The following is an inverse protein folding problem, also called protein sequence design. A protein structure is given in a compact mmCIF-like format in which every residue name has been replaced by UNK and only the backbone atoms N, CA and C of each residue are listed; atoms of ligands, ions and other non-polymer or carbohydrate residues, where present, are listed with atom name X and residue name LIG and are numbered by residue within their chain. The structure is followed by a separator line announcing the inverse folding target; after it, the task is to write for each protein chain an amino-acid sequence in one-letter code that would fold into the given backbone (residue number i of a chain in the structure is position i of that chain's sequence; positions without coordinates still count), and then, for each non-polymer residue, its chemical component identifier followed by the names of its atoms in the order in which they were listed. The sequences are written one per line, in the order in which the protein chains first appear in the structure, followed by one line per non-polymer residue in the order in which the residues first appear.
data_IF_643669554910
#
_entry.id   IF_643669554910
#
_cell.length_a   1.000
_cell.length_b   1.000
_cell.length_c   1.000
_cell.angle_alpha   90.00
_cell.angle_beta   90.00
_cell.angle_gamma   90.00
#
_symmetry.space_group_name_H-M   'P 1'
#
loop_
_entity.id
_entity.type
_entity.pdbx_description
1 polymer ?
#
# COMPACT_ATOMS: atom_id res chain seq x y z
N UNK A 1 -26.84 -24.59 18.90
CA UNK A 1 -28.21 -24.89 18.75
C UNK A 1 -29.03 -24.38 17.73
N UNK A 2 -28.26 -23.08 17.11
CA UNK A 2 -28.49 -22.38 15.89
C UNK A 2 -27.66 -22.35 14.43
N UNK A 3 -26.37 -23.12 15.16
CA UNK A 3 -25.92 -23.61 13.40
C UNK A 3 -25.83 -24.84 12.89
N UNK A 4 -26.75 -25.85 13.34
CA UNK A 4 -27.68 -27.02 13.11
C UNK A 4 -28.86 -27.07 12.24
N UNK A 5 -29.27 -25.69 12.74
CA UNK A 5 -30.56 -25.19 11.68
C UNK A 5 -30.12 -24.62 10.50
N UNK A 6 -29.01 -23.44 10.53
CA UNK A 6 -28.31 -22.78 9.84
C UNK A 6 -27.78 -24.02 8.96
N UNK A 7 -27.14 -24.68 9.14
CA UNK A 7 -26.81 -25.74 7.96
C UNK A 7 -27.99 -26.36 7.22
N UNK A 8 -29.18 -27.08 7.39
CA UNK A 8 -29.85 -27.88 7.03
C UNK A 8 -30.52 -26.91 6.12
N UNK A 9 -30.82 -25.52 6.68
CA UNK A 9 -31.36 -24.74 5.58
C UNK A 9 -30.54 -24.04 4.71
N UNK A 10 -28.98 -23.98 4.62
CA UNK A 10 -28.24 -23.84 3.52
C UNK A 10 -28.22 -25.00 2.88
N UNK A 11 -28.14 -26.25 3.25
CA UNK A 11 -27.96 -27.82 2.28
C UNK A 11 -29.30 -27.40 1.39
N UNK A 12 -30.35 -26.98 1.85
CA UNK A 12 -31.52 -26.76 1.47
C UNK A 12 -31.46 -25.78 0.21
N UNK A 13 -31.41 -24.39 -0.04
CA UNK A 13 -31.02 -23.44 -0.61
C UNK A 13 -30.22 -23.50 -1.25
N UNK A 14 -28.27 -23.92 -1.10
CA UNK A 14 -27.26 -23.39 -2.11
C UNK A 14 -26.44 -24.79 -2.72
N UNK A 15 -27.39 -25.63 -2.12
CA UNK A 15 -26.80 -27.17 -3.10
C UNK A 15 -25.54 -27.57 -2.76
N UNK A 16 -25.15 -27.02 -1.46
CA UNK A 16 -24.21 -27.22 -0.46
C UNK A 16 -24.50 -28.48 1.00
N UNK A 17 -24.06 -29.71 0.81
CA UNK A 17 -24.55 -30.61 1.61
C UNK A 17 -23.08 -31.24 2.42
N UNK A 18 -23.08 -31.21 3.54
CA UNK A 18 -21.59 -31.75 4.59
C UNK A 18 -22.13 -33.15 5.11
N UNK A 19 -21.36 -33.96 4.66
CA UNK A 19 -21.06 -35.35 5.27
C UNK A 19 -20.26 -35.54 6.36
N UNK A 20 -20.72 -35.69 7.90
CA UNK A 20 -19.98 -35.65 9.09
C UNK A 20 -20.13 -37.52 10.22
N UNK A 21 -19.10 -37.35 9.89
CA UNK A 21 -19.42 -39.16 10.93
C UNK A 21 -20.18 -38.50 12.43
N UNK A 22 -21.25 -38.43 12.70
CA UNK A 22 -22.63 -38.03 13.77
C UNK A 22 -21.72 -38.30 15.10
N UNK A 23 -20.75 -39.17 15.62
CA UNK A 23 -20.05 -39.19 16.59
C UNK A 23 -18.90 -38.42 16.74
N UNK A 24 -18.37 -38.05 16.20
CA UNK A 24 -16.81 -37.59 16.06
C UNK A 24 -16.84 -36.35 15.64
N UNK A 25 -18.13 -35.37 14.61
CA UNK A 25 -18.16 -34.22 13.83
C UNK A 25 -16.73 -34.22 12.94
N UNK A 26 -16.26 -35.70 12.67
CA UNK A 26 -14.82 -34.98 11.61
C UNK A 26 -15.34 -34.65 10.24
N UNK A 27 -15.05 -33.88 9.14
CA UNK A 27 -15.09 -33.35 8.24
C UNK A 27 -14.60 -34.52 7.00
N UNK A 28 -15.61 -35.31 6.80
CA UNK A 28 -15.03 -36.32 6.06
C UNK A 28 -14.81 -35.91 4.49
N UNK A 29 -16.13 -35.21 3.91
CA UNK A 29 -16.30 -34.35 2.17
C UNK A 29 -17.22 -34.21 2.37
N UNK A 30 -17.51 -33.66 1.22
CA UNK A 30 -18.57 -32.40 0.93
C UNK A 30 -19.27 -32.67 -0.57
N UNK A 31 -20.71 -32.41 0.01
CA UNK A 31 -21.17 -33.16 -1.47
C UNK A 31 -22.86 -31.46 -1.74
N UNK A 32 -22.33 -31.39 -3.30
CA UNK A 32 -22.92 -30.81 -4.12
C UNK A 32 -24.64 -31.36 -3.82
N UNK A 33 -25.93 -30.09 -3.73
CA UNK A 33 -27.00 -30.81 -3.44
C UNK A 33 -27.70 -31.46 -5.13
N UNK A 34 -26.68 -30.56 -6.49
CA UNK A 34 -26.84 -31.11 -8.01
C UNK A 34 -26.14 -32.45 -7.75
N UNK A 35 -25.00 -32.80 -7.25
CA UNK A 35 -24.32 -34.55 -7.28
C UNK A 35 -25.62 -35.24 -6.22
N UNK A 36 -25.98 -34.84 -5.45
CA UNK A 36 -26.89 -35.53 -4.22
C UNK A 36 -28.26 -35.83 -4.85
N UNK A 37 -28.80 -34.99 -6.05
CA UNK A 37 -30.30 -35.03 -6.62
C UNK A 37 -29.91 -36.17 -8.07
N UNK A 38 -28.27 -35.76 -8.51
CA UNK A 38 -28.44 -36.58 -10.05
C UNK A 38 -27.40 -37.85 -9.43
N UNK A 39 -27.07 -38.28 -8.35
CA UNK A 39 -26.40 -39.26 -8.08
C UNK A 39 -27.49 -40.67 -8.09
N UNK A 40 -27.03 -41.87 -8.57
CA UNK A 40 -27.64 -43.36 -8.29
C UNK A 40 -28.41 -43.25 -7.05
N UNK A 41 -29.35 -43.37 -6.43
CA UNK A 41 -30.01 -43.54 -5.51
C UNK A 41 -29.64 -44.98 -4.93
N UNK A 42 -28.89 -45.76 -5.36
CA UNK A 42 -28.28 -46.88 -4.47
C UNK A 42 -26.67 -46.60 -4.03
N UNK A 43 -26.55 -46.03 -4.69
CA UNK A 43 -24.90 -45.66 -4.04
C UNK A 43 -24.45 -45.00 -3.07
N UNK A 44 -24.13 -45.37 -1.93
CA UNK A 44 -23.21 -44.37 -1.05
C UNK A 44 -23.01 -43.33 -0.93
N UNK A 45 -23.28 -42.14 -0.03
CA UNK A 45 -22.88 -41.09 -0.46
C UNK A 45 -21.30 -40.90 0.09
N UNK A 46 -20.71 -41.82 0.81
CA UNK A 46 -19.10 -41.92 0.66
C UNK A 46 -18.39 -41.89 -0.74
N UNK A 47 -19.64 -42.40 -2.18
CA UNK A 47 -19.04 -43.08 -3.57
C UNK A 47 -19.05 -41.50 -4.23
N UNK A 48 -19.80 -40.72 -3.65
CA UNK A 48 -20.39 -39.27 -4.10
C UNK A 48 -19.89 -38.05 -3.79
N UNK A 49 -19.57 -37.88 -2.67
CA UNK A 49 -18.69 -36.86 -1.75
C UNK A 49 -17.13 -36.08 -2.56
N UNK A 50 -17.12 -35.78 -2.98
CA UNK A 50 -15.65 -34.87 -2.91
C UNK A 50 -14.78 -35.14 -1.44
N UNK A 51 -13.74 -35.55 -1.15
CA UNK A 51 -12.80 -35.65 0.36
C UNK A 51 -12.17 -34.83 0.30
N UNK A 52 -11.21 -34.58 -0.56
CA UNK A 52 -10.51 -33.34 -0.64
C UNK A 52 -11.07 -31.96 -0.52
N UNK A 53 -11.31 -31.84 0.65
CA UNK A 53 -12.20 -30.89 1.19
C UNK A 53 -11.35 -29.60 1.23
N UNK A 54 -11.37 -28.45 1.12
CA UNK A 54 -10.50 -27.28 1.65
C UNK A 54 -11.91 -26.89 2.38
N UNK A 55 -10.53 -26.65 3.81
CA UNK A 55 -11.35 -26.29 5.40
C UNK A 55 -10.36 -24.98 5.75
N UNK A 56 -11.51 -24.12 6.43
CA UNK A 56 -10.24 -22.88 7.12
C UNK A 56 -10.62 -23.90 8.31
N UNK A 57 -9.50 -23.21 9.81
CA UNK A 57 -9.54 -23.38 10.74
C UNK A 57 -10.19 -21.67 11.28
N UNK A 58 -10.94 -22.46 12.87
CA UNK A 58 -11.72 -21.29 13.73
C UNK A 58 -10.69 -20.33 13.96
N UNK A 59 -9.30 -20.10 13.66
CA UNK A 59 -8.15 -19.31 13.97
C UNK A 59 -8.16 -18.52 12.78
N UNK A 60 -8.75 -19.05 11.64
CA UNK A 60 -7.46 -18.13 10.16
C UNK A 60 -8.03 -16.79 10.36
N UNK A 61 -7.29 -15.85 10.11
CA UNK A 61 -8.16 -14.44 10.01
C UNK A 61 -9.16 -14.08 9.00
N UNK A 62 -9.91 -13.23 9.08
CA UNK A 62 -10.87 -13.42 8.04
C UNK A 62 -11.11 -12.74 6.86
N UNK A 63 -9.75 -11.83 6.46
CA UNK A 63 -9.22 -11.58 5.29
C UNK A 63 -8.51 -13.01 4.81
N UNK A 64 -8.05 -13.88 5.34
CA UNK A 64 -7.68 -15.03 4.65
C UNK A 64 -8.92 -15.86 4.43
N UNK A 65 -10.01 -16.27 5.03
CA UNK A 65 -11.12 -16.71 4.55
C UNK A 65 -11.61 -15.80 3.37
N UNK A 66 -11.87 -15.03 3.45
CA UNK A 66 -12.37 -14.15 2.27
C UNK A 66 -10.99 -14.03 1.07
N UNK A 67 -10.15 -14.52 0.58
CA UNK A 67 -9.31 -14.48 -0.08
C UNK A 67 -9.24 -16.26 -0.33
N UNK A 68 -9.67 -16.75 0.21
CA UNK A 68 -9.73 -18.58 0.35
C UNK A 68 -11.19 -18.55 -0.54
N UNK A 69 -12.06 -18.28 -0.30
CA UNK A 69 -12.88 -18.38 -1.18
C UNK A 69 -13.39 -17.46 -2.45
N UNK A 70 -12.96 -15.95 -2.59
CA UNK A 70 -12.36 -15.99 -3.60
C UNK A 70 -11.40 -16.64 -5.01
N UNK A 71 -10.58 -17.04 -4.15
CA UNK A 71 -9.31 -17.90 -5.09
C UNK A 71 -10.09 -19.05 -5.58
N UNK A 72 -11.20 -20.14 -4.95
CA UNK A 72 -11.92 -20.80 -5.40
C UNK A 72 -13.08 -21.00 -5.75
N UNK A 73 -13.69 -19.97 -5.67
CA UNK A 73 -15.02 -19.31 -6.34
C UNK A 73 -16.40 -20.23 -5.21
N UNK A 74 -15.95 -20.43 -4.44
CA UNK A 74 -16.94 -21.24 -3.41
C UNK A 74 -17.83 -20.22 -3.30
N UNK A 75 -18.87 -21.09 -2.56
CA UNK A 75 -20.45 -20.85 -2.24
C UNK A 75 -20.11 -20.53 -0.28
N UNK A 76 -19.64 -21.67 0.24
CA UNK A 76 -19.33 -21.74 1.46
C UNK A 76 -17.98 -22.35 1.47
N UNK A 77 -17.54 -22.42 2.93
CA UNK A 77 -16.40 -22.54 3.35
C UNK A 77 -16.37 -23.51 5.07
N UNK A 78 -16.06 -24.75 4.89
CA UNK A 78 -16.50 -25.29 6.08
C UNK A 78 -15.11 -24.99 7.20
N UNK A 79 -15.67 -24.76 8.11
CA UNK A 79 -14.89 -24.44 9.67
C UNK A 79 -14.36 -25.56 10.48
N UNK A 80 -13.18 -25.77 10.72
CA UNK A 80 -12.57 -27.14 11.71
C UNK A 80 -12.08 -26.53 12.75
N UNK A 81 -12.14 -27.00 13.82
CA UNK A 81 -10.69 -26.95 15.21
C UNK A 81 -9.67 -27.69 14.60
N UNK A 82 -8.93 -27.49 15.72
CA UNK A 82 -7.72 -27.97 16.08
C UNK A 82 -7.75 -29.66 16.00
N UNK A 83 -8.81 -30.54 16.11
CA UNK A 83 -8.47 -31.94 16.21
C UNK A 83 -9.50 -32.01 14.41
N UNK A 84 -9.79 -31.01 13.78
CA UNK A 84 -10.54 -31.33 12.46
C UNK A 84 -12.55 -31.52 12.52
N UNK A 85 -12.77 -31.16 13.83
CA UNK A 85 -14.17 -31.58 13.93
C UNK A 85 -14.60 -30.41 13.22
N UNK A 86 -15.68 -30.01 12.56
CA UNK A 86 -16.47 -29.66 11.97
C UNK A 86 -17.55 -28.35 12.70
N UNK A 87 -16.92 -27.41 13.17
CA UNK A 87 -17.60 -26.31 14.03
C UNK A 87 -18.98 -25.22 12.99
N UNK A 88 -19.00 -25.42 12.03
CA UNK A 88 -19.60 -24.53 11.25
C UNK A 88 -19.19 -24.63 9.90
N UNK A 89 -19.79 -23.79 9.67
CA UNK A 89 -19.61 -22.78 7.83
C UNK A 89 -19.54 -21.26 7.94
N UNK A 90 -18.82 -20.89 7.09
CA UNK A 90 -18.78 -19.68 6.22
C UNK A 90 -19.33 -19.32 4.99
N UNK A 91 -20.22 -18.80 4.61
CA UNK A 91 -20.61 -18.32 3.49
C UNK A 91 -19.76 -17.11 2.73
N UNK A 92 -20.29 -16.98 1.26
CA UNK A 92 -20.03 -15.85 0.90
C UNK A 92 -20.36 -14.62 1.25
N UNK A 93 -21.96 -14.36 1.17
CA UNK A 93 -22.71 -13.26 2.09
C UNK A 93 -21.88 -13.12 2.95
N UNK A 94 -21.90 -13.32 4.12
CA UNK A 94 -20.80 -13.28 5.59
C UNK A 94 -19.54 -12.07 5.03
N UNK A 95 -19.17 -12.82 4.31
CA UNK A 95 -17.87 -12.15 3.77
C UNK A 95 -17.96 -11.28 2.93
N UNK A 96 -19.05 -10.95 2.14
CA UNK A 96 -19.36 -9.47 1.64
C UNK A 96 -18.91 -8.44 2.25
N UNK A 97 -19.34 -8.00 4.00
CA UNK A 97 -19.34 -7.22 4.50
C UNK A 97 -17.72 -7.29 4.71
N UNK A 98 -17.01 -8.40 5.72
CA UNK A 98 -15.88 -8.63 5.79
C UNK A 98 -14.41 -8.09 5.11
N UNK A 99 -15.39 -8.14 3.26
CA UNK A 99 -14.23 -7.20 1.98
C UNK A 99 -14.54 -6.03 2.16
N UNK A 100 -15.89 -5.25 2.44
CA UNK A 100 -16.13 -4.37 2.43
C UNK A 100 -15.28 -3.50 3.64
N UNK A 101 -15.73 -3.69 5.19
CA UNK A 101 -15.02 -3.40 6.26
C UNK A 101 -13.67 -3.69 5.96
N UNK A 102 -12.79 -4.13 5.66
CA UNK A 102 -11.28 -4.73 4.85
C UNK A 102 -11.01 -3.22 4.02
N UNK A 103 -11.12 -3.07 3.11
CA UNK A 103 -11.59 -2.37 1.89
C UNK A 103 -11.36 -1.14 2.63
N UNK A 104 -13.02 -0.98 3.54
CA UNK A 104 -12.74 0.78 3.98
C UNK A 104 -11.64 0.88 4.85
N UNK A 105 -11.06 0.12 5.85
CA UNK A 105 -9.97 -0.12 6.25
C UNK A 105 -8.46 0.48 5.81
N UNK A 106 -8.35 -0.26 4.87
CA UNK A 106 -7.46 0.01 3.77
C UNK A 106 -7.29 1.21 3.21
N UNK A 107 -8.54 1.76 3.06
CA UNK A 107 -8.54 3.75 2.49
C UNK A 107 -8.07 4.23 3.68
N UNK A 108 -9.04 4.05 4.97
CA UNK A 108 -8.59 5.05 6.11
C UNK A 108 -7.19 5.28 6.62
N UNK A 109 -6.43 3.81 6.35
CA UNK A 109 -4.90 3.58 6.83
C UNK A 109 -3.97 4.33 5.95
N UNK A 110 -4.36 4.03 4.18
CA UNK A 110 -3.67 5.44 3.45
C UNK A 110 -4.10 6.55 3.13
N UNK A 111 -5.11 7.10 4.06
CA UNK A 111 -5.04 8.86 4.35
C UNK A 111 -4.68 8.62 5.47
N UNK A 112 -3.87 8.10 6.58
CA UNK A 112 -3.89 8.55 7.75
C UNK A 112 -4.81 8.66 8.75
N UNK A 113 -6.03 8.12 8.71
CA UNK A 113 -7.12 8.49 9.47
C UNK A 113 -7.36 7.25 9.90
N UNK A 114 -7.88 7.41 11.65
CA UNK A 114 -8.81 5.81 12.22
C UNK A 114 -10.11 6.24 11.84
N UNK A 115 -10.01 4.47 11.30
CA UNK A 115 -11.32 4.08 10.78
C UNK A 115 -12.26 4.54 11.98
N UNK A 116 -13.34 5.20 12.00
CA UNK A 116 -14.95 5.14 12.64
C UNK A 116 -15.80 4.37 12.52
N UNK A 117 -16.78 4.13 12.98
CA UNK A 117 -17.99 3.41 12.70
C UNK A 117 -18.76 3.88 11.71
N UNK A 118 -19.16 3.10 9.99
CA UNK A 118 -19.30 3.85 9.06
C UNK A 118 -20.56 4.70 9.11
N UNK A 119 -22.30 4.52 9.79
CA UNK A 119 -22.84 5.20 10.76
C UNK A 119 -22.73 6.14 11.13
N UNK A 120 -21.28 6.58 11.60
CA UNK A 120 -21.56 7.50 12.70
C UNK A 120 -20.72 9.30 11.85
N UNK A 121 -20.37 9.51 10.79
CA UNK A 121 -19.78 10.67 10.23
C UNK A 121 -20.31 11.50 10.39
N UNK A 122 -22.08 12.19 10.06
CA UNK A 122 -22.84 12.63 10.16
C UNK A 122 -23.33 13.26 11.60
N UNK A 123 -23.43 12.31 12.69
CA UNK A 123 -23.90 12.02 13.85
C UNK A 123 -22.69 12.52 14.66
N UNK A 124 -21.24 12.42 14.06
CA UNK A 124 -20.26 12.49 15.27
C UNK A 124 -19.20 13.95 15.53
N UNK A 125 -19.21 13.91 16.34
CA UNK A 125 -18.76 15.54 16.34
C UNK A 125 -18.02 16.02 16.16
N UNK A 126 -17.49 17.30 15.57
CA UNK A 126 -16.49 17.74 15.34
C UNK A 126 -15.02 17.93 15.83
N UNK A 127 -15.35 17.49 17.33
CA UNK A 127 -14.25 17.30 17.76
C UNK A 127 -13.36 16.06 17.95
N UNK A 128 -14.71 15.19 18.23
CA UNK A 128 -14.57 13.23 17.62
C UNK A 128 -13.47 13.22 16.15
N UNK A 129 -14.03 14.05 15.40
CA UNK A 129 -13.40 13.74 13.90
C UNK A 129 -12.00 14.12 13.74
N UNK A 130 -11.85 15.57 14.46
CA UNK A 130 -10.25 16.19 14.81
C UNK A 130 -9.60 15.68 15.88
N UNK A 131 -9.77 15.01 17.04
CA UNK A 131 -9.32 13.73 17.43
C UNK A 131 -8.67 12.58 16.86
N UNK A 132 -9.43 12.09 15.75
CA UNK A 132 -9.30 10.72 15.26
C UNK A 132 -8.20 11.22 14.15
N UNK A 133 -8.08 12.45 13.77
CA UNK A 133 -6.76 12.98 12.62
C UNK A 133 -5.30 13.51 13.13
N UNK A 134 -5.62 14.16 14.17
CA UNK A 134 -5.00 15.12 15.09
C UNK A 134 -3.04 14.20 15.26
N UNK A 135 -3.60 13.26 16.14
CA UNK A 135 -2.51 12.35 16.51
C UNK A 135 -1.33 12.08 15.30
N UNK A 136 -2.13 11.99 14.46
CA UNK A 136 -1.04 11.65 12.70
C UNK A 136 -0.60 12.81 12.64
N UNK A 137 -1.33 13.67 12.40
CA UNK A 137 -1.04 15.30 11.76
C UNK A 137 0.22 15.21 13.01
N UNK A 138 0.21 15.63 14.25
CA UNK A 138 1.65 15.80 14.90
C UNK A 138 2.52 15.08 14.83
N UNK A 139 2.45 13.39 14.45
CA UNK A 139 4.03 12.71 13.89
C UNK A 139 4.27 13.56 12.80
N UNK A 140 3.67 13.97 12.10
CA UNK A 140 3.86 14.49 10.59
C UNK A 140 4.25 15.64 10.52
N UNK A 141 3.97 16.61 10.97
CA UNK A 141 4.31 17.95 11.95
C UNK A 141 5.97 18.26 12.03
N UNK A 142 6.25 16.98 13.17
CA UNK A 142 7.47 16.56 13.84
C UNK A 142 8.83 16.30 13.05
N UNK A 143 7.96 15.59 12.39
CA UNK A 143 8.88 14.77 11.14
C UNK A 143 9.23 15.75 9.89
N UNK A 144 8.24 16.84 9.65
CA UNK A 144 8.66 18.07 8.80
C UNK A 144 9.61 19.16 9.58
N UNK A 145 9.58 18.74 10.26
CA UNK A 145 10.52 19.82 11.59
C UNK A 145 12.00 19.29 10.94
N UNK A 146 12.49 18.15 10.67
CA UNK A 146 13.61 17.79 10.31
C UNK A 146 13.63 18.41 8.90
N UNK A 147 12.96 18.37 7.96
CA UNK A 147 12.88 19.17 6.57
C UNK A 147 13.32 20.82 6.57
N UNK A 148 12.30 21.42 7.41
CA UNK A 148 12.75 22.47 8.13
C UNK A 148 13.71 22.91 8.10
N UNK A 149 14.48 21.82 9.23
CA UNK A 149 16.11 22.22 9.73
C UNK A 149 17.07 21.94 9.11
N UNK A 150 17.00 21.05 7.97
CA UNK A 150 18.24 20.86 6.87
C UNK A 150 17.97 21.76 5.93
N UNK A 151 16.56 22.75 5.66
CA UNK A 151 16.58 23.65 5.25
C UNK A 151 17.32 24.87 5.58
N UNK A 152 17.10 25.31 7.28
CA UNK A 152 18.04 26.15 7.66
C UNK A 152 19.25 25.75 7.97
N UNK A 153 19.90 25.03 7.97
CA UNK A 153 21.28 24.84 8.02
C UNK A 153 21.83 25.06 6.38
N UNK A 154 21.49 25.14 5.62
CA UNK A 154 22.12 25.22 3.81
C UNK A 154 21.46 26.97 3.60
N UNK A 155 21.41 27.56 4.58
CA UNK A 155 20.34 29.00 3.95
C UNK A 155 21.49 29.77 4.09
N UNK A 156 22.44 29.75 3.93
CA UNK A 156 23.69 30.59 2.85
C UNK A 156 23.50 29.83 1.30
N UNK A 157 23.42 29.05 1.01
CA UNK A 157 23.07 28.82 -0.71
C UNK A 157 22.03 28.99 -0.50
N UNK A 158 21.19 28.80 -0.25
CA UNK A 158 19.71 29.71 -0.80
C UNK A 158 19.55 31.17 -0.54
N UNK A 159 20.30 31.90 0.34
CA UNK A 159 20.18 33.55 0.24
C UNK A 159 21.27 33.97 -0.92
N UNK A 160 22.08 32.99 -1.51
CA UNK A 160 23.03 33.48 -3.05
C UNK A 160 22.37 33.71 -3.95
N UNK A 161 21.50 32.79 -4.11
CA UNK A 161 20.51 32.46 -4.94
C UNK A 161 19.22 31.85 -4.29
N UNK A 162 17.81 33.04 -4.29
CA UNK A 162 17.03 32.82 -3.38
C UNK A 162 15.66 32.26 -4.58
N UNK A 163 15.98 32.04 -6.20
CA UNK A 163 15.46 31.14 -6.81
C UNK A 163 15.56 30.10 -7.47
N UNK A 164 16.17 29.49 -6.40
CA UNK A 164 16.78 27.99 -6.24
C UNK A 164 15.41 27.16 -4.86
N UNK A 165 15.66 28.42 -4.26
CA UNK A 165 13.93 28.04 -2.95
C UNK A 165 12.54 27.68 -3.83
N UNK A 166 13.01 28.46 -4.88
CA UNK A 166 11.34 28.79 -5.62
C UNK A 166 10.95 27.19 -6.49
N UNK A 167 12.40 26.65 -6.64
CA UNK A 167 12.37 25.23 -6.82
C UNK A 167 11.65 23.89 -5.79
N UNK A 168 12.16 24.09 -4.59
CA UNK A 168 11.85 23.23 -3.49
C UNK A 168 10.73 22.88 -3.53
N UNK A 169 9.57 23.50 -3.31
CA UNK A 169 8.04 23.10 -3.68
C UNK A 169 8.00 22.16 -4.50
N UNK A 170 7.99 22.47 -6.05
CA UNK A 170 7.95 21.45 -7.00
C UNK A 170 8.99 20.08 -6.91
N UNK A 171 9.50 19.71 -6.59
CA UNK A 171 10.85 19.11 -6.33
C UNK A 171 10.34 17.98 -5.54
N UNK A 172 9.73 18.74 -4.22
CA UNK A 172 9.23 17.61 -3.05
C UNK A 172 8.24 17.61 -3.02
N UNK A 173 7.05 17.94 -3.88
CA UNK A 173 5.82 17.90 -4.40
C UNK A 173 5.49 16.67 -5.41
N UNK A 174 7.11 16.74 -6.16
CA UNK A 174 7.08 15.83 -7.44
C UNK A 174 6.91 14.29 -6.64
N UNK A 175 8.60 14.73 -6.07
CA UNK A 175 9.03 13.41 -5.16
C UNK A 175 7.38 12.61 -4.49
N UNK A 176 7.03 13.55 -3.48
CA UNK A 176 6.27 12.79 -3.07
C UNK A 176 4.71 11.96 -3.76
N UNK A 177 4.57 12.65 -4.86
CA UNK A 177 3.54 11.94 -5.78
C UNK A 177 4.26 11.08 -6.23
N UNK A 178 5.62 10.84 -6.63
CA UNK A 178 6.05 9.68 -6.96
C UNK A 178 5.95 8.85 -5.87
N UNK A 179 6.56 9.02 -4.94
CA UNK A 179 6.30 8.15 -3.69
C UNK A 179 5.41 7.37 -3.53
N UNK A 180 4.21 7.89 -2.50
CA UNK A 180 2.79 8.21 -2.77
C UNK A 180 1.90 6.78 -4.00
N UNK A 181 2.79 7.58 -4.96
CA UNK A 181 1.82 6.45 -6.45
C UNK A 181 3.07 4.58 -6.47
N UNK A 182 3.68 5.36 -5.98
CA UNK A 182 4.71 3.49 -6.01
C UNK A 182 4.01 2.48 -4.99
N UNK A 183 4.12 3.45 -3.63
CA UNK A 183 3.70 2.73 -2.36
C UNK A 183 1.83 2.00 -2.60
N UNK A 184 1.30 2.69 -3.51
CA UNK A 184 -0.07 2.53 -3.79
C UNK A 184 -0.30 1.54 -4.48
N UNK A 185 0.76 1.49 -5.80
CA UNK A 185 0.78 -0.23 -6.62
C UNK A 185 1.53 -1.05 -5.60
N UNK A 186 2.38 -0.98 -4.81
CA UNK A 186 3.31 -1.96 -4.29
C UNK A 186 1.95 -2.68 -3.24
N UNK A 187 1.31 -1.80 -2.24
CA UNK A 187 0.52 -2.56 -1.22
C UNK A 187 -0.40 -3.11 -1.82
N UNK A 188 -0.79 -2.75 -2.65
CA UNK A 188 -2.03 -3.38 -3.83
C UNK A 188 -1.65 -4.91 -4.34
N UNK A 189 -0.64 -4.54 -4.51
CA UNK A 189 0.74 -6.16 -4.44
C UNK A 189 0.52 -7.20 -4.33
N UNK A 190 0.37 -6.43 -2.75
CA UNK A 190 0.56 -7.07 -1.50
C UNK A 190 -0.44 -8.03 -1.25
N UNK A 191 -1.57 -7.15 -1.03
CA UNK A 191 -2.75 -7.59 -0.82
C UNK A 191 -3.72 -8.29 -1.67
N UNK A 192 -2.92 -8.40 -2.98
CA UNK A 192 -3.52 -9.61 -4.04
C UNK A 192 -2.68 -11.09 -4.25
N UNK A 193 -1.96 -11.00 -3.40
CA UNK A 193 -0.59 -11.95 -3.69
C UNK A 193 0.30 -11.84 -4.71
N UNK A 194 -0.02 -10.88 -5.64
CA UNK A 194 0.34 -11.27 -7.32
C UNK A 194 2.24 -10.64 -6.85
N UNK A 195 2.96 -10.10 -6.29
CA UNK A 195 3.70 -9.44 -5.85
C UNK A 195 4.62 -10.57 -5.21
N UNK A 196 4.29 -11.67 -4.27
CA UNK A 196 4.89 -12.85 -3.83
C UNK A 196 5.24 -13.54 -4.86
N UNK A 197 4.57 -13.58 -5.81
CA UNK A 197 5.20 -14.61 -7.23
C UNK A 197 6.13 -14.06 -7.94
N UNK A 198 6.31 -12.73 -8.03
CA UNK A 198 7.41 -11.71 -9.08
C UNK A 198 8.74 -11.81 -7.82
N UNK A 199 8.83 -11.80 -6.36
CA UNK A 199 9.98 -11.43 -6.41
C UNK A 199 10.13 -10.19 -5.76
N UNK A 200 9.85 -9.76 -4.46
CA UNK A 200 10.30 -8.72 -4.18
C UNK A 200 11.07 -7.38 -4.94
N UNK A 201 12.55 -7.85 -4.89
CA UNK A 201 13.52 -6.65 -5.17
C UNK A 201 13.06 -6.88 -6.80
N UNK A 202 12.61 -7.89 -7.49
CA UNK A 202 12.25 -7.11 -8.99
C UNK A 202 11.20 -6.47 -8.80
N UNK A 203 10.42 -5.69 -8.01
CA UNK A 203 9.04 -4.81 -7.87
C UNK A 203 10.03 -3.33 -7.48
N UNK A 204 10.95 -3.91 -6.32
CA UNK A 204 11.76 -2.54 -6.43
C UNK A 204 12.47 -1.78 -7.27
N UNK A 205 13.15 -2.53 -8.00
CA UNK A 205 13.89 -2.59 -8.99
C UNK A 205 13.16 -1.90 -10.73
N UNK A 206 11.92 -2.55 -10.94
CA UNK A 206 10.87 -1.94 -11.67
C UNK A 206 10.74 -0.46 -11.22
N UNK A 207 9.75 -0.25 -9.93
CA UNK A 207 9.79 0.86 -9.25
C UNK A 207 10.90 1.91 -9.57
N UNK A 208 12.37 1.78 -8.90
CA UNK A 208 13.24 2.42 -9.31
C UNK A 208 13.48 2.47 -10.65
N UNK A 209 13.34 2.05 -11.79
CA UNK A 209 13.65 2.03 -13.34
C UNK A 209 12.42 3.27 -13.80
N UNK A 210 11.23 2.52 -13.30
CA UNK A 210 9.98 3.75 -13.24
C UNK A 210 10.06 4.83 -12.89
N UNK A 211 10.50 5.30 -11.20
CA UNK A 211 11.07 6.23 -11.13
C UNK A 211 12.02 7.10 -11.94
N UNK A 212 12.94 6.89 -12.45
CA UNK A 212 14.15 7.19 -13.05
C UNK A 212 13.49 7.91 -14.35
N UNK A 213 12.39 7.06 -15.35
CA UNK A 213 12.01 7.16 -16.11
C UNK A 213 11.29 8.64 -15.80
N UNK A 214 10.10 8.67 -14.93
CA UNK A 214 9.29 9.95 -14.75
C UNK A 214 10.03 10.88 -14.37
N UNK A 215 11.61 10.92 -13.56
CA UNK A 215 12.49 11.99 -13.35
C UNK A 215 12.33 12.66 -14.86
N UNK A 216 12.99 11.60 -15.71
CA UNK A 216 13.73 12.29 -17.14
C UNK A 216 12.45 12.79 -17.76
N UNK A 217 11.28 12.59 -17.81
CA UNK A 217 10.04 12.57 -18.37
C UNK A 217 9.69 14.22 -17.66
N UNK A 218 9.73 14.37 -16.43
CA UNK A 218 9.65 15.76 -15.64
C UNK A 218 10.69 16.29 -16.09
N UNK A 219 11.90 16.39 -16.34
CA UNK A 219 12.84 17.02 -16.76
C UNK A 219 13.12 17.76 -18.01
N UNK A 220 12.30 16.78 -18.57
CA UNK A 220 12.03 17.60 -20.56
C UNK A 220 11.23 18.69 -20.30
N UNK A 221 10.02 18.72 -19.25
CA UNK A 221 8.93 19.77 -18.69
C UNK A 221 9.81 21.16 -18.37
N UNK A 222 10.44 20.14 -17.34
CA UNK A 222 11.02 22.19 -16.36
C UNK A 222 12.25 22.27 -16.84
N UNK A 223 13.00 21.63 -17.78
CA UNK A 223 13.89 22.44 -18.22
C UNK A 223 13.79 23.65 -18.65
N UNK A 224 12.93 23.24 -19.75
CA UNK A 224 12.84 24.87 -20.61
C UNK A 224 11.66 25.84 -20.19
N UNK A 225 11.09 25.34 -18.91
CA UNK A 225 10.22 26.31 -17.96
C UNK A 225 11.42 27.40 -17.01
N UNK A 226 12.69 26.36 -16.18
CA UNK A 226 13.65 27.20 -15.52
C UNK A 226 14.56 27.83 -17.08
N UNK A 227 14.15 27.40 -18.01
CA UNK A 227 15.45 27.88 -19.15
C UNK A 227 14.69 29.25 -19.26
N UNK A 228 13.65 29.43 -19.56
CA UNK A 228 12.75 30.77 -20.01
C UNK A 228 12.18 31.73 -18.56
N UNK A 229 12.24 31.04 -17.69
CA UNK A 229 12.43 32.15 -16.42
C UNK A 229 13.47 33.02 -16.23
N UNK A 230 14.76 32.89 -17.43
CA UNK A 230 15.97 33.31 -16.92
C UNK A 230 17.19 32.99 -16.28
N UNK A 231 16.68 31.55 -15.40
CA UNK A 231 17.47 30.46 -14.78
C UNK A 231 18.95 30.36 -14.96
N UNK A 232 18.83 30.04 -16.43
CA UNK A 232 20.37 29.82 -17.58
C UNK A 232 20.00 27.97 -17.21
N UNK A 233 21.08 27.86 -18.40
CA UNK A 233 21.27 26.57 -18.59
C UNK A 233 21.59 25.66 -17.56
N UNK A 234 22.60 26.04 -16.75
CA UNK A 234 22.94 25.39 -15.36
C UNK A 234 22.03 25.06 -14.48
N UNK A 235 21.37 26.07 -14.15
CA UNK A 235 20.02 26.10 -13.04
C UNK A 235 19.21 25.00 -13.27
N UNK A 236 19.30 24.86 -14.36
CA UNK A 236 17.89 24.34 -15.25
C UNK A 236 18.10 22.82 -15.07
N UNK A 237 19.49 22.87 -15.68
CA UNK A 237 19.83 21.29 -15.39
C UNK A 237 20.38 20.80 -13.89
N UNK A 238 20.66 21.31 -13.47
CA UNK A 238 20.42 21.13 -11.78
C UNK A 238 19.58 20.62 -11.21
N UNK A 239 18.14 21.53 -11.68
CA UNK A 239 17.19 21.24 -10.88
C UNK A 239 16.24 20.19 -11.59
N UNK A 240 16.59 19.92 -12.90
CA UNK A 240 16.32 18.73 -13.77
C UNK A 240 16.63 17.15 -13.40
N UNK A 241 17.91 17.26 -12.95
CA UNK A 241 18.99 16.18 -12.60
C UNK A 241 18.06 15.71 -10.78
N UNK A 242 18.03 16.85 -10.38
CA UNK A 242 17.66 16.90 -9.04
C UNK A 242 15.42 16.08 -9.01
N UNK A 243 15.56 16.47 -10.11
CA UNK A 243 13.90 15.51 -10.34
C UNK A 243 14.10 14.20 -10.43
N UNK A 244 15.08 13.73 -11.48
CA UNK A 244 15.51 12.25 -11.66
C UNK A 244 16.07 11.79 -10.24
N UNK A 245 16.81 12.14 -9.63
CA UNK A 245 17.38 11.48 -8.46
C UNK A 245 16.38 11.50 -7.48
N UNK A 246 15.64 12.47 -7.25
CA UNK A 246 14.26 12.68 -6.29
C UNK A 246 13.33 11.70 -6.45
N UNK A 247 12.94 11.40 -7.93
CA UNK A 247 12.08 10.72 -8.22
C UNK A 247 11.83 9.23 -8.36
N UNK A 248 13.86 9.21 -8.56
CA UNK A 248 13.86 7.37 -8.51
C UNK A 248 13.93 6.98 -6.59
N UNK A 249 14.69 7.91 -6.13
CA UNK A 249 14.57 7.39 -4.76
C UNK A 249 13.12 7.89 -3.99
N UNK A 250 11.85 8.39 -4.71
CA UNK A 250 10.64 8.28 -4.17
C UNK A 250 10.14 7.32 -4.59
N UNK A 251 10.24 7.04 -5.75
CA UNK A 251 9.71 5.67 -6.08
C UNK A 251 10.24 4.26 -5.59
N UNK A 252 11.65 4.42 -4.86
CA UNK A 252 12.18 3.32 -4.56
C UNK A 252 12.23 2.96 -3.06
N UNK A 253 11.79 3.97 -2.67
CA UNK A 253 11.51 4.06 -0.94
C UNK A 253 9.99 3.57 -0.66
N UNK A 254 8.95 4.47 -1.40
CA UNK A 254 7.80 3.81 -1.84
C UNK A 254 7.24 2.67 -2.19
N UNK A 255 8.66 1.86 -2.44
CA UNK A 255 8.57 0.39 -2.82
C UNK A 255 8.94 -0.41 -1.94
N UNK A 256 9.69 -0.03 -1.44
CA UNK A 256 10.83 -0.72 -0.23
C UNK A 256 9.87 -0.79 1.41
N UNK A 257 9.33 0.52 1.81
CA UNK A 257 8.67 0.71 3.43
C UNK A 257 7.63 -0.28 3.06
N UNK A 258 6.59 -0.34 2.24
CA UNK A 258 5.38 -1.46 2.60
C UNK A 258 5.79 -2.69 2.27
N UNK A 259 6.88 -2.95 1.82
CA UNK A 259 7.78 -4.68 1.39
C UNK A 259 8.70 -4.87 2.93
N UNK A 260 8.81 -3.80 3.32
CA UNK A 260 9.46 -4.03 4.45
C UNK A 260 8.72 -4.18 5.82
N UNK A 261 7.16 -3.92 5.34
CA UNK A 261 6.20 -3.93 6.80
C UNK A 261 5.66 -5.37 7.13
N UNK A 262 5.41 -5.71 5.46
CA UNK A 262 5.02 -6.58 5.02
C UNK A 262 5.85 -7.85 5.45
N UNK A 263 7.15 -7.94 5.33
CA UNK A 263 8.14 -8.94 6.18
C UNK A 263 8.02 -8.88 7.53
N UNK A 264 8.08 -7.74 8.11
CA UNK A 264 7.91 -7.39 9.90
C UNK A 264 6.26 -8.17 10.52
N UNK A 265 5.49 -8.90 9.46
CA UNK A 265 4.25 -8.85 9.76
C UNK A 265 3.55 -7.70 10.43
N UNK A 266 3.45 -6.36 10.10
CA UNK A 266 3.26 -5.18 10.17
C UNK A 266 1.85 -4.83 8.84
N UNK A 267 0.99 -4.33 8.82
CA UNK A 267 -0.18 -4.26 8.18
C UNK A 267 0.68 -3.33 7.04
N UNK A 268 0.91 -3.15 6.15
CA UNK A 268 1.56 -2.63 4.75
C UNK A 268 0.49 -1.24 4.76
N UNK A 269 -0.55 -1.01 4.81
CA UNK A 269 -1.22 0.50 4.58
C UNK A 269 -1.16 0.88 5.82
N UNK A 270 -0.51 0.92 6.58
CA UNK A 270 0.16 1.67 7.69
C UNK A 270 1.67 2.45 7.58
N UNK A 271 2.05 2.40 6.47
CA UNK A 271 2.49 3.06 5.31
C UNK A 271 1.59 3.75 4.52
N UNK A 272 0.92 5.14 5.32
CA UNK A 272 -0.13 6.02 4.86
C UNK A 272 0.91 6.80 3.77
N UNK A 273 0.19 6.94 2.50
CA UNK A 273 0.60 8.52 1.93
C UNK A 273 1.74 9.61 2.12
N UNK A 274 0.69 9.85 3.63
CA UNK A 274 1.70 11.38 4.15
C UNK A 274 3.09 10.78 5.37
N UNK A 275 3.04 9.44 5.09
CA UNK A 275 4.41 9.21 5.72
C UNK A 275 5.12 9.27 4.43
N UNK A 276 5.18 8.60 3.76
CA UNK A 276 5.76 8.46 2.71
C UNK A 276 6.50 9.91 1.83
N UNK A 277 5.74 10.61 2.18
CA UNK A 277 5.76 12.01 1.01
C UNK A 277 6.98 12.83 2.21
N UNK A 278 6.56 12.27 3.73
CA UNK A 278 7.45 13.61 4.59
C UNK A 278 8.89 12.60 4.51
N UNK A 279 8.86 11.46 4.47
CA UNK A 279 10.55 10.53 4.07
C UNK A 279 10.85 11.05 2.89
N UNK A 280 9.99 11.24 1.80
CA UNK A 280 10.89 11.89 0.09
C UNK A 280 10.95 13.08 0.37
N UNK A 281 10.48 13.70 1.49
CA UNK A 281 10.17 15.19 1.51
C UNK A 281 12.17 15.37 2.35
N UNK A 282 12.03 14.85 3.55
CA UNK A 282 13.15 15.16 3.95
C UNK A 282 14.73 14.38 3.05
N UNK A 283 14.42 13.29 2.56
CA UNK A 283 15.52 12.83 1.96
C UNK A 283 15.65 13.90 -0.05
N UNK A 284 14.76 14.17 -0.04
CA UNK A 284 14.77 15.21 -1.54
C UNK A 284 15.38 16.76 -1.40
N UNK A 285 14.80 16.96 -0.54
CA UNK A 285 15.59 18.41 0.16
C UNK A 285 16.67 18.33 0.05
N UNK A 286 17.84 17.07 1.21
CA UNK A 286 19.22 16.77 0.83
C UNK A 286 19.52 16.53 0.09
N UNK A 287 18.92 15.96 -1.08
CA UNK A 287 19.42 15.70 -2.21
C UNK A 287 19.74 16.87 -3.12
N UNK A 288 18.59 17.50 -3.48
CA UNK A 288 18.27 18.31 -3.73
C UNK A 288 19.81 19.65 -3.66
N UNK A 289 20.22 19.73 -1.83
CA UNK A 289 20.77 20.72 -1.34
C UNK A 289 22.33 20.43 -2.39
N UNK A 290 22.85 18.89 -1.62
CA UNK A 290 23.78 18.45 -1.82
C UNK A 290 24.24 18.49 -3.47
N UNK A 291 23.64 18.23 -4.44
CA UNK A 291 23.68 18.80 -6.37
C UNK A 291 23.70 19.78 -6.31
N UNK A 292 23.13 21.03 -5.04
CA UNK A 292 23.65 22.47 -5.73
C UNK A 292 24.92 22.81 -5.10
N UNK A 293 25.65 22.04 -3.98
CA UNK A 293 26.74 22.45 -2.97
C UNK A 293 27.82 21.83 -4.90
N UNK A 294 27.56 21.05 -5.32
CA UNK A 294 28.46 20.23 -5.51
C UNK A 294 28.73 21.21 -7.43
N UNK A 295 27.80 21.96 -7.56
CA UNK A 295 27.29 22.36 -8.78
C UNK A 295 28.67 24.01 -8.90
N UNK A 296 29.06 24.04 -9.51
CA UNK A 296 30.25 25.27 -9.73
C UNK A 296 29.60 26.29 -9.78
N UNK A 297 29.86 27.32 -8.18
CA UNK A 297 29.29 28.24 -8.28
C UNK A 297 29.42 29.41 -9.37
N UNK A 298 28.32 30.40 -9.84
CA UNK A 298 28.82 31.81 -10.86
C UNK A 298 29.97 32.46 -10.66
N UNK A 299 30.61 32.79 -9.37
CA UNK A 299 31.61 33.44 -8.54
C UNK A 299 33.12 32.42 -8.92
N UNK A 300 32.90 31.71 -9.47
CA UNK A 300 33.89 30.23 -9.40
C UNK A 300 34.53 30.33 -10.82
N UNK A 301 33.12 30.84 -11.71
CA UNK A 301 33.99 31.57 -13.34
C UNK A 301 34.71 32.55 -13.23
N UNK A 302 34.19 33.91 -12.23
CA UNK A 302 35.10 35.09 -12.32
C UNK A 302 36.38 34.81 -11.61
N UNK A 303 36.41 34.06 -10.95
CA UNK A 303 37.96 33.83 -10.25
C UNK A 303 39.22 33.08 -10.92
N UNK A 304 38.82 32.09 -12.25
CA UNK A 304 39.52 32.45 -12.86
C UNK A 304 39.59 32.80 -14.36
N UNK A 305 38.85 33.44 -14.57
CA UNK A 305 39.11 35.06 -15.24
C UNK A 305 39.75 35.99 -14.99
N UNK A 306 40.03 36.13 -13.66
CA UNK A 306 41.17 37.30 -13.60
C UNK A 306 43.15 37.02 -14.16
N UNK A 307 43.35 37.70 -14.62
CA UNK A 307 44.48 37.74 -15.59
C UNK A 307 45.48 37.70 -14.10
N UNK A 308 46.51 36.54 -14.29
CA UNK A 308 47.91 37.11 -13.08
C UNK A 308 48.18 38.06 -13.47
N UNK A 309 48.24 38.97 -12.83
CA UNK A 309 48.98 40.39 -13.21
C UNK A 309 50.08 39.82 -12.56
N UNK A 310 51.40 39.97 -13.51
CA UNK A 310 52.54 39.92 -13.01
C UNK A 310 53.17 41.41 -12.42
#
# INVERSE_FOLDING_TARGET
FQAEDGIRDLVRSRGLGDVYKRQERHLTGILSLRDLVTADPSKPIGDVMTRDVVNISTNTNQEEVARAIQRYDFLALPVVDKEKRLVGIVTVDDLIDVIEQEATRDIYAAGAVQPGDEDDYFQSSLFTIARRRILWLLILVLANGLTTKVIAMNDQILKEIVLLAAFIPLLIGTGGNVGAQSSTVIIRGLSTQKLKSLGAIKAVVKEAITGALLGVLMMLVVFPFAWWQGQGPLIASAVGISLISITTLAATTGAILPLMFDRMRLDPALMSSPFITTVTDIAGVFIYLCLLYTSPSPRDRTRSRMPSSA
#
